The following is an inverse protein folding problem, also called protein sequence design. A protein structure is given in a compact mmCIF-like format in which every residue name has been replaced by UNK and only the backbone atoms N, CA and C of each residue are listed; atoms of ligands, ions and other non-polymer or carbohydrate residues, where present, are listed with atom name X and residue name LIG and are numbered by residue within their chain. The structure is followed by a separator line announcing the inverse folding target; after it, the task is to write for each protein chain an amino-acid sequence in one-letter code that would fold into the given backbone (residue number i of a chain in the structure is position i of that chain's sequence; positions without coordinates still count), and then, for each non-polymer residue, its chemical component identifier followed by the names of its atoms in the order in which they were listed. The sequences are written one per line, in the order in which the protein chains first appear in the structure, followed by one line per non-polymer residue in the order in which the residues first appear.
data_IF_630795891926
#
_entry.id   IF_630795891926
#
_cell.length_a   1.000
_cell.length_b   1.000
_cell.length_c   1.000
_cell.angle_alpha   90.00
_cell.angle_beta   90.00
_cell.angle_gamma   90.00
#
_symmetry.space_group_name_H-M   'P 1'
#
loop_
_entity.id
_entity.type
_entity.pdbx_description
1 polymer ?
#
# COMPACT_ATOMS: atom_id res chain seq x y z
N UNK A 1 -43.10 8.52 -23.12
CA UNK A 1 -42.85 7.41 -22.09
C UNK A 1 -41.26 7.78 -22.09
N UNK A 2 -41.14 8.56 -21.23
CA UNK A 2 -39.95 9.38 -20.67
C UNK A 2 -39.23 8.21 -20.06
N UNK A 3 -38.60 7.19 -20.81
CA UNK A 3 -37.38 6.19 -20.48
C UNK A 3 -36.87 6.52 -20.01
N UNK A 4 -36.46 7.15 -18.52
CA UNK A 4 -35.59 8.22 -17.97
C UNK A 4 -34.00 7.70 -18.09
N UNK A 5 -33.52 8.60 -18.39
CA UNK A 5 -31.96 8.58 -19.38
C UNK A 5 -31.24 8.12 -17.95
N UNK A 6 -31.71 8.87 -16.97
CA UNK A 6 -31.41 8.51 -15.36
C UNK A 6 -30.15 7.48 -14.85
N UNK A 7 -30.44 6.19 -15.00
CA UNK A 7 -29.74 4.79 -14.60
C UNK A 7 -28.53 4.68 -15.74
N UNK A 8 -28.60 5.18 -17.08
CA UNK A 8 -27.43 5.17 -17.48
C UNK A 8 -26.59 6.06 -17.87
N UNK A 9 -26.83 7.54 -17.15
CA UNK A 9 -25.48 8.20 -16.52
C UNK A 9 -25.02 7.37 -14.89
N UNK A 10 -25.50 6.29 -14.74
CA UNK A 10 -24.51 5.26 -13.47
C UNK A 10 -23.22 4.48 -14.40
N UNK A 11 -24.07 4.16 -15.63
CA UNK A 11 -22.64 3.74 -16.45
C UNK A 11 -21.31 4.35 -16.69
N UNK A 12 -21.69 5.48 -16.76
CA UNK A 12 -20.30 6.58 -17.20
C UNK A 12 -19.87 6.46 -15.39
N UNK A 13 -20.62 6.42 -14.39
CA UNK A 13 -20.07 7.03 -13.15
C UNK A 13 -19.63 5.59 -13.00
N UNK A 14 -19.71 4.17 -13.41
CA UNK A 14 -18.90 2.78 -13.31
C UNK A 14 -17.73 2.91 -13.93
N UNK A 15 -17.66 3.68 -15.52
CA UNK A 15 -16.78 3.60 -16.36
C UNK A 15 -15.01 4.43 -15.33
N UNK A 16 -15.96 5.67 -15.16
CA UNK A 16 -15.00 6.32 -13.97
C UNK A 16 -13.98 5.57 -13.03
N UNK A 17 -15.20 4.97 -12.04
CA UNK A 17 -14.66 4.56 -10.77
C UNK A 17 -13.74 3.09 -11.27
N UNK A 18 -13.89 2.21 -12.43
CA UNK A 18 -13.52 1.52 -13.00
C UNK A 18 -11.83 1.89 -13.43
N UNK A 19 -11.94 2.74 -13.85
CA UNK A 19 -10.77 3.63 -14.74
C UNK A 19 -9.78 4.31 -13.31
N UNK A 20 -10.37 4.61 -12.35
CA UNK A 20 -9.11 5.27 -11.17
C UNK A 20 -8.76 3.91 -10.50
N UNK A 21 -10.06 3.13 -10.18
CA UNK A 21 -9.39 1.73 -9.49
C UNK A 21 -7.99 0.89 -10.12
N UNK A 22 -8.26 0.63 -11.54
CA UNK A 22 -7.30 0.17 -12.01
C UNK A 22 -5.83 0.68 -12.60
N UNK A 23 -6.25 2.19 -12.55
CA UNK A 23 -4.59 2.90 -12.91
C UNK A 23 -3.97 2.98 -11.52
N UNK A 24 -2.65 3.19 -11.57
CA UNK A 24 -2.20 2.85 -10.57
C UNK A 24 -2.02 4.03 -9.74
N UNK A 25 -1.71 5.08 -10.58
CA UNK A 25 -1.04 6.33 -9.70
C UNK A 25 -2.41 6.91 -9.00
N UNK A 26 -3.74 6.24 -9.54
CA UNK A 26 -4.83 6.87 -8.43
C UNK A 26 -5.00 5.89 -7.64
N UNK A 27 -5.01 4.68 -7.42
CA UNK A 27 -5.80 3.44 -6.64
C UNK A 27 -4.71 3.39 -5.87
N UNK A 28 -3.85 4.04 -5.02
CA UNK A 28 -3.24 4.22 -3.61
C UNK A 28 -3.79 5.85 -2.91
N UNK A 29 -3.91 6.65 -3.53
CA UNK A 29 -5.35 7.55 -3.07
C UNK A 29 -6.37 7.13 -2.57
N UNK A 30 -6.74 6.32 -3.77
CA UNK A 30 -8.58 6.22 -3.81
C UNK A 30 -8.77 5.54 -2.55
N UNK A 31 -7.33 4.55 -2.22
CA UNK A 31 -8.02 3.42 -0.73
C UNK A 31 -8.28 4.34 -0.17
N UNK A 32 -7.20 5.76 0.51
CA UNK A 32 -7.52 6.60 1.30
C UNK A 32 -9.20 7.37 1.27
N UNK A 33 -9.56 7.71 0.27
CA UNK A 33 -10.56 8.80 -0.23
C UNK A 33 -12.09 8.45 0.81
N UNK A 34 -12.56 8.74 1.16
CA UNK A 34 -13.59 9.04 1.87
C UNK A 34 -15.06 9.16 1.02
N UNK A 35 -16.19 8.54 1.02
CA UNK A 35 -17.19 8.47 -0.31
C UNK A 35 -17.71 9.41 -0.64
N UNK A 36 -17.90 10.57 -0.37
CA UNK A 36 -18.29 11.72 -1.25
C UNK A 36 -17.40 12.31 -2.55
N UNK A 37 -15.75 12.19 -2.18
CA UNK A 37 -14.95 12.52 -3.12
C UNK A 37 -14.62 11.65 -3.67
N UNK A 38 -14.83 10.58 -3.79
CA UNK A 38 -14.86 9.14 -4.41
C UNK A 38 -15.98 9.27 -5.96
N UNK A 39 -17.31 10.05 -5.34
CA UNK A 39 -18.23 9.82 -5.88
C UNK A 39 -17.83 10.63 -7.00
N UNK A 40 -17.04 12.03 -6.79
CA UNK A 40 -16.94 13.41 -7.66
C UNK A 40 -15.56 13.17 -8.62
N UNK A 41 -14.58 12.35 -8.19
CA UNK A 41 -13.52 11.79 -8.87
C UNK A 41 -14.01 10.95 -9.62
N UNK A 42 -15.26 9.98 -9.62
CA UNK A 42 -15.71 9.05 -10.26
C UNK A 42 -16.54 9.73 -11.34
N UNK A 43 -17.34 10.77 -11.13
CA UNK A 43 -17.68 11.21 -12.60
C UNK A 43 -16.79 12.10 -12.74
N UNK A 44 -15.96 12.53 -12.32
CA UNK A 44 -14.86 13.39 -13.20
C UNK A 44 -14.75 12.77 -14.75
N UNK A 45 -13.46 11.49 -13.80
CA UNK A 45 -13.06 10.22 -14.52
C UNK A 45 -13.90 9.83 -15.63
N UNK A 46 -14.85 9.37 -15.41
CA UNK A 46 -15.90 8.95 -16.32
C UNK A 46 -16.61 9.63 -17.22
N UNK A 47 -16.59 11.42 -16.95
CA UNK A 47 -16.81 12.13 -17.88
C UNK A 47 -15.79 12.04 -19.21
N UNK A 48 -14.11 12.48 -18.51
CA UNK A 48 -13.13 11.48 -19.29
C UNK A 48 -13.27 10.83 -20.69
N UNK A 49 -13.60 9.77 -19.94
CA UNK A 49 -13.14 8.49 -20.56
C UNK A 49 -14.61 8.09 -21.19
N UNK A 50 -15.73 8.93 -21.32
CA UNK A 50 -16.51 8.93 -21.79
C UNK A 50 -16.08 9.64 -23.66
N UNK A 51 -15.57 11.42 -22.98
CA UNK A 51 -15.06 12.02 -24.23
C UNK A 51 -14.21 11.17 -25.20
N UNK A 52 -13.08 10.10 -24.08
CA UNK A 52 -12.55 9.66 -25.53
C UNK A 52 -12.72 8.32 -25.96
N UNK A 53 -14.03 7.89 -25.19
CA UNK A 53 -14.69 6.77 -25.97
C UNK A 53 -15.25 7.33 -27.22
N UNK A 54 -15.50 8.42 -27.44
CA UNK A 54 -16.25 9.75 -28.65
C UNK A 54 -15.80 9.32 -29.48
N UNK A 55 -14.15 10.17 -28.77
CA UNK A 55 -12.96 10.41 -30.13
C UNK A 55 -12.86 9.20 -30.77
N UNK A 56 -12.27 7.98 -30.18
CA UNK A 56 -12.11 6.74 -30.52
C UNK A 56 -13.60 6.33 -31.88
N UNK A 57 -14.54 6.26 -31.54
CA UNK A 57 -15.74 6.10 -31.96
C UNK A 57 -15.65 7.24 -33.66
N UNK A 58 -15.43 8.56 -33.37
CA UNK A 58 -15.08 8.99 -34.62
C UNK A 58 -14.29 9.21 -35.26
N UNK A 59 -12.79 8.41 -35.16
CA UNK A 59 -11.45 8.35 -35.64
C UNK A 59 -12.20 7.29 -35.90
N UNK A 60 -12.34 6.26 -35.70
CA UNK A 60 -12.73 4.73 -36.20
C UNK A 60 -13.29 5.01 -37.29
N UNK A 61 -14.48 5.87 -37.86
CA UNK A 61 -15.01 6.08 -39.03
C UNK A 61 -14.29 6.58 -40.29
N UNK A 62 -12.91 7.42 -39.78
CA UNK A 62 -12.46 8.06 -40.74
C UNK A 62 -11.17 6.41 -41.49
N UNK A 63 -11.28 5.34 -40.16
CA UNK A 63 -10.30 4.54 -41.22
C UNK A 63 -11.21 3.17 -41.79
N UNK A 64 -12.44 3.03 -41.14
CA UNK A 64 -13.33 2.30 -41.73
C UNK A 64 -13.37 2.36 -43.52
N UNK A 65 -13.54 1.76 -44.61
CA UNK A 65 -14.40 1.68 -46.13
C UNK A 65 -15.19 2.16 -45.88
N UNK A 66 -16.07 2.97 -46.78
CA UNK A 66 -17.31 2.99 -46.74
C UNK A 66 -18.35 2.19 -46.75
N UNK A 67 -17.97 0.70 -47.60
CA UNK A 67 -18.97 -0.48 -47.65
C UNK A 67 -18.83 -0.79 -46.29
N UNK A 68 -18.25 -0.54 -44.92
CA UNK A 68 -18.18 -1.15 -43.96
C UNK A 68 -18.95 -0.41 -42.67
N UNK A 69 -19.00 1.49 -42.94
CA UNK A 69 -19.42 2.36 -42.31
C UNK A 69 -21.10 2.06 -41.86
N UNK A 70 -21.55 1.03 -42.83
CA UNK A 70 -23.61 1.01 -42.46
C UNK A 70 -24.23 1.11 -40.82
N UNK A 71 -23.54 -0.40 -40.68
CA UNK A 71 -23.76 -0.70 -39.40
C UNK A 71 -23.04 0.63 -37.60
N UNK A 72 -22.08 1.04 -38.14
CA UNK A 72 -21.53 1.95 -37.13
C UNK A 72 -22.46 3.65 -37.78
N UNK A 73 -22.60 3.93 -38.78
CA UNK A 73 -23.24 5.35 -38.73
C UNK A 73 -24.87 4.91 -38.11
N UNK A 74 -25.55 3.91 -38.36
CA UNK A 74 -26.63 4.02 -37.60
C UNK A 74 -26.35 4.04 -36.34
N UNK A 75 -25.39 3.87 -35.65
CA UNK A 75 -24.63 3.54 -34.12
C UNK A 75 -24.52 5.57 -33.76
N UNK A 76 -23.93 5.81 -34.72
CA UNK A 76 -23.54 7.63 -34.89
C UNK A 76 -24.75 8.93 -35.15
N UNK A 77 -25.64 8.27 -36.11
CA UNK A 77 -26.33 9.40 -36.90
C UNK A 77 -27.26 9.94 -35.88
N UNK A 78 -27.95 9.39 -34.39
CA UNK A 78 -29.34 9.47 -34.01
C UNK A 78 -28.11 10.01 -32.76
N UNK A 79 -28.41 10.97 -31.88
CA UNK A 79 -27.83 11.66 -30.69
C UNK A 79 -28.05 10.66 -29.96
N UNK A 80 -29.35 10.29 -29.62
CA UNK A 80 -29.55 9.67 -27.87
C UNK A 80 -28.55 7.92 -28.60
N UNK A 81 -28.74 7.30 -29.46
CA UNK A 81 -27.99 5.85 -29.90
C UNK A 81 -26.76 6.16 -29.61
N UNK A 82 -26.29 7.49 -30.08
CA UNK A 82 -24.77 7.80 -29.93
C UNK A 82 -24.37 7.73 -28.01
N UNK A 83 -25.07 8.52 -27.48
CA UNK A 83 -24.65 8.49 -26.35
C UNK A 83 -25.20 7.47 -25.35
N UNK A 84 -25.99 6.34 -26.05
CA UNK A 84 -25.84 5.17 -25.33
C UNK A 84 -25.06 4.17 -25.86
N UNK A 85 -24.61 4.08 -26.72
CA UNK A 85 -23.22 3.48 -27.23
C UNK A 85 -22.00 3.71 -26.34
N UNK A 86 -21.78 4.89 -26.19
CA UNK A 86 -20.69 5.41 -25.65
C UNK A 86 -20.71 5.55 -24.10
N UNK A 87 -22.00 5.06 -23.61
CA UNK A 87 -22.62 4.70 -22.05
C UNK A 87 -21.88 3.70 -21.63
N UNK A 88 -22.34 2.59 -22.90
CA UNK A 88 -22.60 1.34 -22.12
C UNK A 88 -20.79 0.86 -22.94
N UNK A 89 -20.45 1.60 -23.78
CA UNK A 89 -18.39 0.92 -24.24
C UNK A 89 -18.28 1.38 -23.30
N UNK A 90 -18.22 2.36 -22.67
CA UNK A 90 -16.99 3.55 -21.57
C UNK A 90 -16.45 2.35 -20.39
N UNK A 91 -16.98 1.33 -20.06
CA UNK A 91 -16.95 0.70 -19.06
C UNK A 91 -15.31 -0.28 -19.40
N UNK A 92 -16.13 -0.86 -20.54
CA UNK A 92 -14.65 -1.47 -21.31
C UNK A 92 -13.16 -0.30 -21.28
N UNK A 93 -13.43 0.37 -22.23
CA UNK A 93 -12.62 1.09 -22.35
C UNK A 93 -12.01 1.93 -20.88
N UNK A 94 -12.37 2.37 -20.24
CA UNK A 94 -11.55 2.55 -18.97
C UNK A 94 -11.01 1.40 -18.50
N UNK A 95 -11.07 0.15 -18.75
CA UNK A 95 -10.17 -0.92 -17.80
C UNK A 95 -9.58 -1.31 -18.98
N UNK A 96 -9.74 -0.39 -20.88
CA UNK A 96 -8.48 -0.69 -21.71
C UNK A 96 -7.53 0.70 -21.30
N UNK A 97 -8.11 1.50 -21.33
CA UNK A 97 -7.07 2.97 -21.04
C UNK A 97 -5.94 3.11 -20.01
N UNK A 98 -7.01 2.50 -18.93
CA UNK A 98 -5.99 1.78 -17.26
C UNK A 98 -4.69 1.50 -17.80
N UNK A 99 -5.21 0.24 -18.47
CA UNK A 99 -4.44 -1.06 -18.47
C UNK A 99 -2.91 -0.26 -19.07
N UNK A 100 -3.61 0.43 -20.66
CA UNK A 100 -2.15 1.06 -21.30
C UNK A 100 -1.18 2.25 -20.53
N UNK A 101 -2.31 3.09 -20.21
CA UNK A 101 -1.25 3.76 -18.81
C UNK A 101 -0.49 3.49 -17.81
N UNK A 102 -1.22 2.28 -17.40
CA UNK A 102 -0.47 1.46 -16.20
C UNK A 102 1.53 0.94 -16.89
N UNK A 103 0.79 0.68 -18.33
CA UNK A 103 2.50 0.25 -19.03
C UNK A 103 3.48 1.56 -18.87
N UNK A 104 2.89 2.33 -18.90
CA UNK A 104 4.22 3.48 -19.40
C UNK A 104 3.91 4.47 -17.20
N UNK A 105 3.65 3.68 -16.72
CA UNK A 105 3.88 4.15 -15.19
C UNK A 105 4.65 3.14 -14.31
N UNK A 106 5.47 4.10 -13.67
CA UNK A 106 6.32 3.31 -12.24
C UNK A 106 5.26 3.14 -10.88
N UNK A 107 4.76 1.54 -10.72
CA UNK A 107 4.05 1.61 -9.70
C UNK A 107 4.46 2.04 -8.36
N UNK A 108 5.86 1.13 -8.15
CA UNK A 108 6.93 1.91 -7.22
C UNK A 108 6.59 3.21 -7.17
N UNK A 109 7.28 4.21 -7.90
CA UNK A 109 6.78 5.59 -7.75
C UNK A 109 5.93 6.14 -6.81
N UNK A 110 4.43 5.71 -7.53
CA UNK A 110 3.28 6.13 -7.06
C UNK A 110 3.06 5.48 -5.92
N UNK A 111 3.27 4.53 -5.26
CA UNK A 111 3.18 3.77 -4.36
C UNK A 111 4.13 4.80 -3.48
N UNK A 112 5.33 4.98 -3.69
CA UNK A 112 6.34 5.84 -2.81
C UNK A 112 6.03 7.01 -2.39
N UNK A 113 4.84 8.03 -3.19
CA UNK A 113 4.14 9.41 -3.46
C UNK A 113 3.39 9.03 -2.58
N UNK A 114 2.45 7.76 -2.39
CA UNK A 114 1.21 8.05 -1.35
C UNK A 114 1.59 7.89 -0.26
N UNK A 115 2.60 6.74 0.21
CA UNK A 115 3.18 6.99 1.43
C UNK A 115 3.54 8.19 2.21
N UNK A 116 3.85 9.18 1.56
CA UNK A 116 4.81 10.04 2.48
C UNK A 116 3.63 10.87 2.89
N UNK A 117 2.21 10.42 2.57
CA UNK A 117 0.99 11.39 3.47
C UNK A 117 0.87 10.15 4.18
N UNK A 118 1.75 9.53 4.99
CA UNK A 118 1.37 8.88 6.31
C UNK A 118 2.57 8.18 6.52
N UNK A 119 3.04 9.01 7.85
CA UNK A 119 4.45 9.26 8.26
C UNK A 119 4.52 7.49 8.99
N UNK A 120 3.27 6.72 9.38
CA UNK A 120 4.06 5.11 9.95
C UNK A 120 4.44 3.99 9.07
N UNK A 121 3.64 4.31 7.77
CA UNK A 121 4.13 3.60 6.73
C UNK A 121 5.51 3.48 6.46
N UNK A 122 5.81 4.93 5.86
CA UNK A 122 6.81 5.88 5.46
C UNK A 122 8.20 5.30 6.49
N UNK A 123 7.77 4.98 7.39
CA UNK A 123 9.02 4.49 8.57
C UNK A 123 9.03 3.16 8.60
N UNK A 124 8.15 2.24 8.48
CA UNK A 124 8.24 1.01 7.81
C UNK A 124 9.31 0.41 6.82
N UNK A 125 8.40 0.83 5.82
CA UNK A 125 9.14 0.88 4.37
C UNK A 125 10.20 1.42 4.44
N UNK A 126 10.35 2.50 4.78
CA UNK A 126 12.01 3.22 5.31
C UNK A 126 12.98 2.08 5.88
N UNK A 127 12.36 1.90 7.05
CA UNK A 127 13.19 0.30 7.90
C UNK A 127 13.93 -0.80 6.68
N UNK A 128 12.83 -0.89 6.16
CA UNK A 128 12.94 -2.19 5.12
C UNK A 128 13.95 -1.83 4.27
N UNK A 129 14.25 -0.47 3.36
CA UNK A 129 14.86 -0.21 2.57
C UNK A 129 16.59 -0.15 3.15
N UNK A 130 16.91 0.56 4.51
CA UNK A 130 17.88 1.09 4.68
C UNK A 130 18.20 -0.72 5.54
N UNK A 131 17.68 -1.27 5.75
CA UNK A 131 18.11 -2.32 6.45
C UNK A 131 18.11 -1.99 8.46
N UNK A 132 17.14 -1.33 8.77
CA UNK A 132 17.22 -0.91 10.07
C UNK A 132 15.63 -1.62 10.82
N UNK A 133 16.35 -2.33 12.13
CA UNK A 133 15.07 -2.84 12.83
C UNK A 133 13.96 -1.55 13.36
N UNK A 134 12.84 -2.06 13.76
CA UNK A 134 11.78 -1.37 14.53
C UNK A 134 11.71 -1.24 15.91
N UNK A 135 11.01 -0.56 16.90
CA UNK A 135 11.03 -0.77 17.97
C UNK A 135 9.31 -0.21 18.06
N UNK A 136 8.79 -1.59 18.32
CA UNK A 136 7.01 -1.36 18.40
C UNK A 136 6.31 -1.68 19.87
N UNK A 137 5.47 -0.47 20.10
CA UNK A 137 5.13 -0.59 21.61
C UNK A 137 3.74 -0.47 20.91
N UNK A 138 2.59 -1.90 21.77
CA UNK A 138 1.37 -2.05 21.38
C UNK A 138 0.33 -0.98 22.82
N UNK A 139 -0.57 -0.90 22.77
CA UNK A 139 -1.38 -0.39 23.98
C UNK A 139 -1.69 -0.81 24.99
N UNK A 140 -1.13 -2.12 24.90
CA UNK A 140 -1.34 -3.21 25.99
C UNK A 140 0.24 -3.21 26.43
N UNK A 141 1.08 -2.11 26.41
CA UNK A 141 2.46 -2.64 27.27
C UNK A 141 3.34 -3.60 26.53
N UNK A 142 3.06 -4.16 24.87
CA UNK A 142 4.12 -5.50 24.54
C UNK A 142 5.18 -4.40 23.39
N UNK A 143 5.92 -4.97 23.87
CA UNK A 143 6.98 -4.62 22.80
C UNK A 143 7.83 -5.27 21.99
N UNK A 144 7.55 -5.26 20.91
CA UNK A 144 8.18 -6.22 20.08
C UNK A 144 9.58 -5.27 18.91
N UNK A 145 10.94 -5.65 19.13
CA UNK A 145 11.57 -5.11 18.31
C UNK A 145 12.43 -6.20 17.31
N UNK A 146 12.50 -6.05 16.26
CA UNK A 146 12.45 -6.89 14.75
C UNK A 146 12.69 -6.25 13.23
N UNK A 147 12.50 -7.00 12.33
CA UNK A 147 12.75 -6.64 10.76
C UNK A 147 11.29 -6.30 10.54
N UNK A 148 10.97 -5.47 9.30
CA UNK A 148 9.80 -5.46 9.13
C UNK A 148 9.48 -6.59 8.04
N UNK A 149 8.97 -6.69 8.00
CA UNK A 149 8.30 -8.12 6.76
C UNK A 149 7.40 -7.64 5.72
N UNK A 150 6.80 -7.43 5.93
CA UNK A 150 5.33 -6.74 5.37
C UNK A 150 4.73 -5.52 5.60
N UNK A 151 4.78 -4.86 4.57
CA UNK A 151 3.36 -3.51 5.19
C UNK A 151 2.01 -3.99 4.59
N UNK A 152 1.01 -3.53 5.04
CA UNK A 152 -0.20 -4.00 3.89
C UNK A 152 -0.04 -2.87 3.03
N UNK A 153 -0.63 -3.45 1.90
CA UNK A 153 -0.87 -2.65 0.45
C UNK A 153 -2.43 -1.43 1.14
N UNK A 154 -2.44 -0.51 1.31
CA UNK A 154 -3.67 0.47 1.74
C UNK A 154 -4.73 0.24 0.48
N UNK A 155 -4.68 -0.41 -0.65
CA UNK A 155 -5.56 -0.29 -1.92
C UNK A 155 -6.35 -1.40 -1.14
N UNK A 156 -5.78 -2.77 -0.61
CA UNK A 156 -6.10 -4.13 -0.25
C UNK A 156 -6.81 -4.07 1.32
N UNK A 157 -6.32 -3.65 1.78
CA UNK A 157 -6.52 -3.94 3.53
C UNK A 157 -6.80 -2.51 4.12
N UNK A 158 -8.36 -2.55 4.34
CA UNK A 158 -8.92 -1.50 5.13
C UNK A 158 -8.19 -1.37 6.58
N UNK A 159 -7.95 -3.01 7.67
CA UNK A 159 -8.16 -2.53 8.55
C UNK A 159 -6.33 -2.71 9.27
N UNK A 160 -5.27 -2.48 7.82
CA UNK A 160 -4.18 -1.88 7.86
C UNK A 160 -3.46 -3.11 8.74
N UNK A 161 -2.94 -3.75 8.43
CA UNK A 161 -2.08 -5.02 9.07
C UNK A 161 -0.75 -5.05 8.80
N UNK A 162 0.15 -5.23 9.58
CA UNK A 162 1.95 -5.33 8.94
C UNK A 162 2.47 -6.11 9.65
N UNK A 163 3.45 -7.09 9.00
CA UNK A 163 4.14 -8.51 9.48
C UNK A 163 5.28 -7.64 10.11
N UNK A 164 6.31 -8.06 11.11
CA UNK A 164 7.13 -8.23 11.71
C UNK A 164 8.01 -9.58 12.02
N UNK A 165 9.29 -9.88 11.53
CA UNK A 165 10.33 -10.97 12.10
C UNK A 165 10.81 -10.50 13.44
N UNK A 166 10.15 -10.89 15.08
CA UNK A 166 10.92 -10.57 15.74
C UNK A 166 12.22 -10.97 16.27
N UNK A 167 12.83 -9.97 16.58
CA UNK A 167 13.95 -10.22 17.08
C UNK A 167 14.49 -10.63 18.92
N UNK A 168 13.54 -9.53 19.06
CA UNK A 168 13.54 -9.42 20.79
C UNK A 168 12.05 -8.67 20.97
N UNK A 169 11.72 -9.90 21.88
CA UNK A 169 10.14 -9.33 22.48
C UNK A 169 10.21 -8.63 23.84
N UNK A 170 9.32 -7.78 24.98
CA UNK A 170 9.11 -7.77 25.70
C UNK A 170 7.99 -6.77 26.23
N UNK A 171 8.14 -5.83 27.62
CA UNK A 171 6.66 -5.18 27.80
C UNK A 171 7.88 -3.89 27.95
N UNK A 172 6.71 -2.96 28.61
CA UNK A 172 6.61 -1.62 29.39
C UNK A 172 6.18 -1.46 31.00
N UNK A 173 7.08 -1.43 31.91
CA UNK A 173 6.59 -1.43 33.09
C UNK A 173 5.91 0.11 33.09
N UNK A 174 5.51 0.10 34.54
CA UNK A 174 4.34 1.60 34.33
C UNK A 174 5.26 2.76 34.73
N UNK A 175 6.54 2.56 34.82
CA UNK A 175 7.74 3.90 34.16
C UNK A 175 7.68 3.82 32.87
N UNK A 176 7.14 3.30 32.26
CA UNK A 176 7.57 3.14 30.30
C UNK A 176 8.90 2.91 30.21
N UNK A 177 9.56 1.90 31.07
CA UNK A 177 11.04 1.34 31.10
C UNK A 177 10.80 -0.30 30.07
N UNK A 178 11.69 -0.20 29.20
CA UNK A 178 11.62 -1.44 28.42
C UNK A 178 11.87 -2.38 28.88
N UNK A 179 11.29 -3.98 29.27
CA UNK A 179 12.27 -5.01 29.77
C UNK A 179 11.99 -5.91 28.34
N UNK A 180 12.82 -6.32 27.87
CA UNK A 180 13.40 -7.25 27.06
C UNK A 180 12.86 -8.90 27.77
N UNK A 181 11.89 -9.74 27.40
CA UNK A 181 11.87 -10.99 27.76
C UNK A 181 12.23 -12.39 26.70
N UNK A 182 11.79 -12.30 25.77
CA UNK A 182 12.12 -13.57 24.53
C UNK A 182 13.18 -13.12 23.43
N UNK A 183 14.09 -13.47 23.32
CA UNK A 183 15.67 -13.39 22.57
C UNK A 183 15.38 -14.35 21.82
N UNK A 184 14.31 -14.08 20.67
CA UNK A 184 14.78 -15.04 19.02
C UNK A 184 15.88 -14.64 18.31
N UNK A 185 16.55 -13.57 18.43
CA UNK A 185 18.32 -14.16 17.66
C UNK A 185 19.16 -15.23 17.94
N UNK A 186 19.25 -15.96 19.65
CA UNK A 186 19.53 -17.03 20.27
C UNK A 186 18.62 -18.18 19.62
N UNK A 187 17.73 -18.33 19.49
CA UNK A 187 16.44 -19.16 18.97
C UNK A 187 17.01 -19.21 17.29
N UNK A 188 17.14 -18.12 16.40
CA UNK A 188 17.48 -18.49 14.95
C UNK A 188 18.73 -18.54 14.74
N UNK A 189 19.92 -18.71 15.59
CA UNK A 189 21.26 -19.09 15.26
C UNK A 189 20.89 -20.49 15.78
N UNK A 190 20.02 -21.18 16.95
CA UNK A 190 19.97 -22.49 17.49
C UNK A 190 19.30 -23.82 16.11
N UNK A 191 18.28 -22.93 15.38
CA UNK A 191 17.27 -23.44 14.18
C UNK A 191 18.33 -23.94 13.15
N UNK A 192 20.00 -23.59 13.06
CA UNK A 192 20.44 -24.52 11.97
C UNK A 192 20.92 -25.75 12.83
N UNK A 193 20.54 -26.83 13.92
CA UNK A 193 20.90 -27.75 14.69
C UNK A 193 19.58 -28.46 15.27
N UNK A 194 18.80 -28.08 16.28
CA UNK A 194 17.40 -29.05 17.02
C UNK A 194 16.32 -28.58 16.37
N UNK A 195 15.83 -27.46 15.24
CA UNK A 195 14.71 -27.14 14.57
C UNK A 195 15.03 -26.63 13.47
N UNK A 196 15.72 -27.17 12.60
CA UNK A 196 15.90 -27.49 11.24
C UNK A 196 14.34 -27.55 10.15
N UNK A 197 13.33 -27.84 10.79
CA UNK A 197 12.10 -27.81 10.64
C UNK A 197 11.03 -26.57 10.34
N UNK A 198 11.72 -24.99 10.86
CA UNK A 198 11.20 -24.03 11.20
C UNK A 198 12.43 -23.33 10.67
N UNK A 199 11.52 -22.09 9.83
CA UNK A 199 12.41 -20.93 9.10
C UNK A 199 12.21 -20.09 9.76
N UNK A 200 12.58 -18.62 9.70
CA UNK A 200 12.62 -17.34 10.31
C UNK A 200 10.57 -17.05 10.28
N UNK A 201 10.40 -16.78 9.08
CA UNK A 201 8.99 -16.59 8.96
C UNK A 201 8.38 -17.91 9.14
N UNK A 202 8.38 -18.36 10.14
CA UNK A 202 7.17 -19.26 11.08
C UNK A 202 6.87 -18.60 12.51
N UNK A 203 8.31 -17.07 12.81
CA UNK A 203 7.64 -16.36 13.97
C UNK A 203 7.24 -14.95 13.78
N UNK A 204 6.91 -15.01 12.48
CA UNK A 204 5.83 -13.84 11.77
C UNK A 204 5.08 -13.10 12.49
N UNK A 205 5.35 -12.12 13.41
CA UNK A 205 4.08 -11.46 13.72
C UNK A 205 3.30 -10.74 13.13
N UNK A 206 2.14 -10.48 13.03
CA UNK A 206 1.51 -10.06 12.32
C UNK A 206 0.30 -8.86 13.25
N UNK A 207 0.83 -7.70 13.40
CA UNK A 207 0.18 -6.52 14.35
C UNK A 207 -0.75 -5.95 13.49
N UNK A 208 -1.79 -5.65 14.13
CA UNK A 208 -2.69 -3.94 13.62
C UNK A 208 -2.48 -2.97 13.94
N UNK A 209 -2.02 -1.64 12.70
CA UNK A 209 -1.65 -0.22 13.09
C UNK A 209 -2.54 0.04 14.04
N UNK A 210 -3.39 -0.12 14.16
CA UNK A 210 -4.70 0.77 14.92
C UNK A 210 -4.24 0.30 16.68
N UNK A 211 -3.27 -0.35 17.17
CA UNK A 211 -3.22 -0.84 18.41
C UNK A 211 -2.06 -0.49 18.90
N UNK A 212 -1.02 0.58 17.53
CA UNK A 212 0.63 1.50 18.26
C UNK A 212 0.16 2.25 19.31
N UNK A 213 1.01 1.84 20.37
CA UNK A 213 1.23 3.24 21.10
C UNK A 213 2.30 4.09 20.51
N UNK A 214 3.28 3.16 20.15
CA UNK A 214 4.65 3.88 19.29
C UNK A 214 5.16 2.98 18.08
N UNK A 215 5.98 3.73 17.39
CA UNK A 215 6.60 2.67 16.42
C UNK A 215 8.25 4.09 15.92
N UNK A 216 9.18 3.50 15.95
CA UNK A 216 11.01 3.70 15.97
C UNK A 216 11.44 2.95 15.26
N UNK A 217 12.43 4.07 14.43
CA UNK A 217 13.93 2.68 13.99
C UNK A 217 14.43 2.05 15.28
N UNK A 218 14.89 1.52 15.71
CA UNK A 218 15.62 0.68 16.44
C UNK A 218 17.36 0.76 16.07
N UNK A 219 18.00 0.42 17.00
CA UNK A 219 19.62 -0.11 16.40
C UNK A 219 20.07 -0.22 18.28
N UNK A 220 20.31 -1.30 18.15
CA UNK A 220 20.87 -2.37 19.89
C UNK A 220 21.83 -1.25 19.95
N UNK A 221 22.62 -1.13 19.83
CA UNK A 221 24.08 -0.30 20.23
C UNK A 221 23.73 0.79 20.12
N UNK A 222 23.15 1.80 19.83
CA UNK A 222 22.53 2.87 20.13
C UNK A 222 21.47 3.08 21.57
N UNK A 223 20.71 1.93 21.76
CA UNK A 223 20.05 1.27 23.14
C UNK A 223 20.82 1.28 23.49
N UNK A 224 22.02 0.44 23.84
CA UNK A 224 22.64 0.12 24.81
C UNK A 224 23.66 1.41 25.21
N UNK A 225 24.11 2.13 24.33
CA UNK A 225 24.79 3.47 24.49
C UNK A 225 23.77 4.50 25.92
N UNK A 226 22.52 4.53 25.20
CA UNK A 226 21.32 4.94 26.28
C UNK A 226 21.07 4.83 27.58
N UNK A 227 21.10 3.50 27.61
CA UNK A 227 21.22 2.66 28.91
C UNK A 227 22.32 2.68 30.00
N UNK A 228 23.54 3.44 29.69
CA UNK A 228 24.72 3.40 29.98
C UNK A 228 25.28 2.19 30.20
N UNK A 229 25.00 1.34 29.63
CA UNK A 229 25.50 -0.61 29.56
C UNK A 229 26.75 -0.68 29.07
N UNK A 230 27.39 0.37 28.10
CA UNK A 230 28.55 0.05 27.73
C UNK A 230 29.98 0.80 28.96
N UNK A 231 29.13 1.66 29.60
CA UNK A 231 30.23 1.93 30.77
C UNK A 231 30.92 1.19 32.40
N UNK A 232 31.01 -0.16 31.75
CA UNK A 232 31.84 -0.67 33.23
C UNK A 232 31.99 -2.30 32.89
N UNK A 233 31.95 -2.78 31.64
CA UNK A 233 32.74 -4.08 31.46
C UNK A 233 33.89 -3.87 30.67
N UNK A 234 34.63 -3.14 29.80
CA UNK A 234 35.94 -2.24 29.24
C UNK A 234 36.85 -1.95 29.64
N UNK A 235 36.61 -0.77 30.47
CA UNK A 235 37.18 -0.34 31.88
C UNK A 235 37.86 -1.06 33.00
N UNK A 236 37.18 -1.99 33.21
CA UNK A 236 37.89 -3.03 34.24
C UNK A 236 38.88 -3.88 33.68
N UNK A 237 38.82 -4.14 32.46
CA UNK A 237 39.34 -5.02 31.53
C UNK A 237 40.97 -4.29 31.07
N UNK A 238 40.81 -3.39 30.73
CA UNK A 238 41.98 -2.57 30.11
C UNK A 238 42.65 -2.23 31.41
N UNK A 239 41.95 -2.06 33.01
CA UNK A 239 42.98 -1.92 34.08
C UNK A 239 43.45 -3.14 34.93
N UNK A 240 43.03 -4.00 34.58
CA UNK A 240 43.57 -5.24 35.24
C UNK A 240 44.45 -5.85 34.11
N UNK A 241 44.26 -5.80 32.71
CA UNK A 241 45.62 -5.99 32.06
C UNK A 241 46.89 -5.30 31.54
N UNK A 242 46.64 -3.85 32.16
CA UNK A 242 47.80 -2.67 32.40
C UNK A 242 48.22 -2.81 33.90
N UNK A 243 47.84 -3.77 34.85
CA UNK A 243 48.39 -3.86 36.23
C UNK A 243 49.19 -5.33 36.33
N UNK A 244 49.10 -5.73 35.75
CA UNK A 244 50.06 -7.21 35.11
C UNK A 244 51.59 -6.83 34.20
#
# INVERSE_FOLDING_TARGET
MDIGYSPLFLLGLVAGFNFIKEWEATRYRLAREDGHKLYFRAAFWGLVVCVVTSLFFFGLLHFIPDSWRGPFNYLLDDTASFVIQVLLTSPFFAFLIAKLFNKFTNEYEYYLDALQENEFEWLLVNAMETNFMVMITLEDGKVYVGWVYRVSDPAKDPRKYFSIIPVVTGFRDDKQKVYFTTFYDQLYESMSKSLSHLDTEHFMTVLPAQRLASCRLFDPDAYAEFQGIFDNSTVEAEQATSRN
#
